data_IF_220587228057
#
_entry.id   IF_220587228057
#
_cell.length_a   1.000
_cell.length_b   1.000
_cell.length_c   1.000
_cell.angle_alpha   90.00
_cell.angle_beta   90.00
_cell.angle_gamma   90.00
#
_symmetry.space_group_name_H-M   'P 1'
#
loop_
_entity.id
_entity.type
_entity.pdbx_description
1 polymer ?
#
# COMPACT_ATOMS: atom_id res chain seq x y z
N UNK A 1 -11.63 -8.20 -6.36
CA UNK A 1 -11.31 -6.73 -6.29
C UNK A 1 -9.66 -6.28 -5.87
N UNK A 2 -9.36 -5.08 -6.64
CA UNK A 2 -7.72 -4.87 -6.13
C UNK A 2 -7.74 -3.66 -5.60
N UNK A 3 -6.91 -3.68 -4.86
CA UNK A 3 -6.99 -2.32 -3.75
C UNK A 3 -5.88 -2.03 -3.64
N UNK A 4 -5.68 -0.53 -3.33
CA UNK A 4 -3.98 -0.07 -3.45
C UNK A 4 -4.06 0.62 -2.12
N UNK A 5 -3.25 0.31 -1.70
CA UNK A 5 -2.77 0.47 -0.06
C UNK A 5 -2.10 1.50 0.09
N UNK A 6 -2.21 3.34 0.76
CA UNK A 6 -1.48 4.19 0.88
C UNK A 6 -0.70 4.35 1.62
N UNK A 7 0.37 3.85 2.26
CA UNK A 7 0.97 4.09 3.25
C UNK A 7 1.93 2.62 3.48
N UNK A 8 3.10 2.36 4.14
CA UNK A 8 3.79 1.24 4.10
C UNK A 8 3.83 0.78 5.74
N UNK A 9 3.11 1.76 6.65
CA UNK A 9 3.37 1.46 8.04
C UNK A 9 2.73 0.50 8.39
N UNK A 10 2.98 0.09 9.90
CA UNK A 10 1.86 -0.71 10.43
C UNK A 10 0.28 -1.21 10.28
N UNK A 11 0.17 -0.28 10.26
CA UNK A 11 -1.49 -0.26 10.18
C UNK A 11 -1.70 -0.59 8.38
N UNK A 12 -1.16 -0.20 7.36
CA UNK A 12 -1.04 -0.39 5.99
C UNK A 12 -0.63 -1.81 5.64
N UNK A 13 0.27 -2.18 6.42
CA UNK A 13 0.50 -3.86 6.44
C UNK A 13 0.03 -4.89 6.40
N UNK A 14 -1.12 -4.39 7.91
CA UNK A 14 -1.91 -5.22 8.42
C UNK A 14 -3.40 -5.31 7.53
N UNK A 15 -3.50 -4.09 7.18
CA UNK A 15 -5.15 -3.71 6.15
C UNK A 15 -4.44 -5.12 4.60
N UNK A 16 -3.40 -4.70 4.14
CA UNK A 16 -3.09 -5.04 3.28
C UNK A 16 -3.25 -6.78 3.43
N UNK A 17 -2.50 -7.47 4.39
CA UNK A 17 -2.43 -8.80 4.79
C UNK A 17 -3.57 -9.49 4.97
N UNK A 18 -4.88 -8.62 5.38
CA UNK A 18 -5.76 -8.79 5.60
C UNK A 18 -7.00 -8.94 4.57
N UNK A 19 -6.78 -8.04 3.66
CA UNK A 19 -7.23 -8.00 1.63
C UNK A 19 -6.75 -9.29 1.28
N UNK A 20 -5.57 -9.55 1.46
CA UNK A 20 -5.17 -10.82 0.85
C UNK A 20 -5.46 -12.06 1.41
N UNK A 21 -5.77 -12.28 2.27
CA UNK A 21 -6.62 -13.04 2.90
C UNK A 21 -7.71 -13.61 2.85
N UNK A 22 -8.16 -12.40 2.57
CA UNK A 22 -9.84 -12.34 1.64
C UNK A 22 -9.68 -12.81 0.17
N UNK A 23 -8.93 -12.78 -0.30
CA UNK A 23 -9.03 -13.73 -1.98
C UNK A 23 -8.81 -12.16 -2.70
N UNK A 24 -8.47 -10.85 -2.09
CA UNK A 24 -8.48 -10.09 -3.00
C UNK A 24 -6.77 -9.81 -3.59
N UNK A 25 -6.65 -8.71 -4.44
CA UNK A 25 -5.39 -8.38 -5.00
C UNK A 25 -5.07 -7.49 -4.72
N UNK A 26 -3.44 -7.36 -3.61
CA UNK A 26 -2.90 -5.56 -2.72
C UNK A 26 -2.01 -5.77 -3.65
N UNK A 27 -2.10 -4.12 -3.28
CA UNK A 27 -0.51 -3.45 -3.79
C UNK A 27 -0.11 -2.76 -2.92
N UNK A 28 0.63 -2.76 -1.86
CA UNK A 28 1.25 -1.97 -0.73
C UNK A 28 2.07 -0.75 -1.62
N UNK A 29 1.35 0.52 -1.23
CA UNK A 29 2.51 1.41 -1.83
C UNK A 29 3.00 2.45 -0.89
N UNK A 30 4.08 2.84 -1.01
CA UNK A 30 5.37 3.08 -0.05
C UNK A 30 6.05 4.76 -0.45
N UNK A 31 7.09 5.05 -0.18
CA UNK A 31 7.72 6.27 -0.54
C UNK A 31 9.14 5.36 -1.07
N UNK A 32 9.65 4.18 -0.05
CA UNK A 32 10.41 3.66 -0.14
C UNK A 32 10.53 1.86 -0.62
N UNK A 33 10.40 1.67 -1.60
CA UNK A 33 10.67 0.12 -1.78
C UNK A 33 11.51 -0.46 -1.35
N UNK A 34 12.68 0.25 -0.79
CA UNK A 34 14.24 -1.01 -0.24
C UNK A 34 13.58 -0.83 1.23
N UNK A 35 13.06 -0.50 1.62
CA UNK A 35 12.34 -0.17 3.12
C UNK A 35 12.69 -1.23 3.47
N UNK A 36 13.19 -1.87 4.71
CA UNK A 36 13.61 -3.10 5.44
C UNK A 36 11.79 -3.47 5.80
N UNK A 37 11.16 -3.02 6.47
CA UNK A 37 9.31 -3.14 7.08
C UNK A 37 8.92 -3.95 5.24
N UNK A 38 9.10 -3.17 4.43
CA UNK A 38 8.21 -3.82 3.37
C UNK A 38 9.21 -4.45 2.56
N UNK A 39 9.67 -5.01 2.42
CA UNK A 39 10.43 -6.40 1.82
C UNK A 39 10.20 -7.27 2.84
N UNK A 40 10.33 -6.81 4.43
CA UNK A 40 9.91 -8.30 4.85
C UNK A 40 8.39 -8.82 4.82
N UNK A 41 7.53 -7.90 4.42
CA UNK A 41 5.90 -7.75 4.36
C UNK A 41 5.83 -8.40 3.03
N UNK A 42 6.60 -8.18 2.34
CA UNK A 42 6.66 -8.83 0.44
C UNK A 42 7.15 -10.27 0.73
N UNK A 43 8.28 -10.92 1.64
CA UNK A 43 8.56 -12.34 1.79
C UNK A 43 7.05 -12.52 2.84
N UNK A 44 6.83 -12.34 3.04
CA UNK A 44 5.51 -13.35 4.35
C UNK A 44 4.41 -13.27 3.59
N UNK A 45 4.06 -12.15 2.65
CA UNK A 45 3.26 -12.42 1.64
C UNK A 45 3.66 -12.39 0.15
N UNK A 46 3.71 -13.42 -0.62
CA UNK A 46 4.10 -13.76 -1.89
C UNK A 46 3.23 -13.12 -2.88
N UNK A 47 2.35 -13.26 -2.79
CA UNK A 47 0.94 -12.81 -3.49
C UNK A 47 0.79 -11.21 -3.70
N UNK A 48 1.31 -10.45 -2.33
CA UNK A 48 1.23 -9.00 -2.51
C UNK A 48 2.17 -8.58 -3.33
N UNK A 49 1.62 -7.48 -3.83
CA UNK A 49 2.59 -6.38 -4.40
C UNK A 49 2.85 -5.11 -3.68
N UNK A 50 4.03 -4.25 -4.13
CA UNK A 50 4.45 -3.74 -3.31
C UNK A 50 5.21 -2.39 -4.65
N UNK A 51 4.68 -1.27 -4.90
CA UNK A 51 5.06 -0.15 -5.45
C UNK A 51 4.86 1.23 -5.02
N UNK A 52 5.37 1.97 -5.10
CA UNK A 52 5.03 3.29 -5.28
C UNK A 52 3.63 4.09 -4.92
N UNK A 53 3.24 5.19 -4.00
CA UNK A 53 1.99 5.63 -4.02
C UNK A 53 1.65 5.86 -5.28
N UNK A 54 2.24 6.04 -6.86
CA UNK A 54 0.94 6.32 -7.92
C UNK A 54 0.98 4.99 -8.49
N UNK A 55 1.80 3.84 -8.15
CA UNK A 55 1.86 2.80 -9.03
C UNK A 55 0.35 2.10 -7.50
N UNK A 56 0.53 2.21 -6.60
CA UNK A 56 -0.94 1.44 -5.80
C UNK A 56 -2.01 2.40 -6.68
N UNK A 57 -1.98 3.34 -6.66
CA UNK A 57 -3.38 4.20 -7.12
C UNK A 57 -3.85 4.02 -7.85
N UNK A 58 -2.77 3.65 -8.77
CA UNK A 58 -3.20 3.12 -10.31
C UNK A 58 -3.92 1.77 -10.52
N UNK A 59 -3.08 0.85 -9.10
CA UNK A 59 -3.58 -0.09 -9.52
C UNK A 59 -5.32 -0.72 -9.02
N UNK A 60 -5.12 0.10 -7.57
CA UNK A 60 -6.04 -0.06 -7.31
C UNK A 60 -7.61 0.22 -8.03
N UNK A 61 -8.92 -0.30 -7.79
CA UNK A 61 -9.77 -0.03 -7.72
C UNK A 61 -10.76 0.07 -6.56
N UNK A 62 -10.13 -0.14 -5.37
CA UNK A 62 -10.16 0.81 -4.17
C UNK A 62 -9.49 1.15 -3.45
N UNK A 63 -8.90 2.48 -3.29
CA UNK A 63 -8.26 2.92 -2.55
C UNK A 63 -8.18 3.21 -1.28
N UNK A 64 -7.25 2.71 -0.04
CA UNK A 64 -7.26 3.06 1.45
C UNK A 64 -5.74 3.61 1.69
N UNK A 65 -6.33 5.00 2.36
CA UNK A 65 -4.89 5.67 2.61
C UNK A 65 -4.97 5.23 4.46
N UNK A 66 -3.56 4.91 4.60
CA UNK A 66 -2.77 4.32 5.52
C UNK A 66 -2.35 5.28 6.13
N UNK A 67 -2.04 6.49 6.29
CA UNK A 67 -0.94 7.24 6.37
C UNK A 67 -1.66 8.31 7.89
N UNK A 68 -0.55 8.58 8.33
CA UNK A 68 -0.88 9.13 9.84
C UNK A 68 -1.78 11.12 8.94
N UNK A 69 -2.61 11.27 9.69
CA UNK A 69 -3.33 12.45 9.05
C UNK A 69 -2.60 13.40 8.43
N UNK A 70 -1.59 14.08 9.19
CA UNK A 70 -0.81 14.90 9.02
C UNK A 70 0.25 14.69 7.25
N UNK A 71 -0.10 13.61 6.82
CA UNK A 71 0.85 13.24 5.55
C UNK A 71 -0.47 12.90 4.68
N UNK A 72 -1.32 12.96 5.07
CA UNK A 72 -2.94 12.61 3.84
C UNK A 72 -2.45 14.02 2.57
N UNK A 73 -2.36 14.69 2.87
CA UNK A 73 -2.21 16.12 1.93
C UNK A 73 -0.91 15.73 1.00
N UNK A 74 0.02 15.74 1.64
CA UNK A 74 1.40 15.60 0.64
C UNK A 74 1.25 14.12 -0.07
N UNK A 75 0.63 13.02 0.53
CA UNK A 75 0.08 12.06 -0.40
C UNK A 75 -0.61 11.91 -1.66
N UNK A 76 -1.59 13.04 -1.36
CA UNK A 76 -2.99 13.11 -2.09
C UNK A 76 -2.14 14.18 -3.28
N UNK A 77 -1.04 15.10 -3.10
CA UNK A 77 -0.18 15.98 -3.25
C UNK A 77 0.17 14.84 -4.90
N UNK A 78 0.83 13.93 -4.59
CA UNK A 78 1.71 12.97 -5.14
C UNK A 78 1.43 12.12 -6.32
N UNK A 79 0.03 11.53 -5.61
CA UNK A 79 -1.03 11.33 -6.75
C UNK A 79 -1.60 11.78 -7.65
N UNK A 80 -2.17 12.65 -6.99
CA UNK A 80 -3.32 13.48 -8.22
C UNK A 80 -2.13 14.82 -9.13
N UNK A 81 -1.48 14.94 -8.81
CA UNK A 81 -0.60 15.75 -9.50
C UNK A 81 -0.63 15.23 -11.44
#
# INVERSE_FOLDING_TARGET
>A
MKFGIIGSGKVGQTLATALLTEGHEVMLGTRDVSNPGVISWRINNPTGLVGYFVEAAAFGEGIVLAVKGSKVVEVVQQIGS
#
